data_IF_523019392634
#
_entry.id   IF_523019392634
#
_cell.length_a   1.000
_cell.length_b   1.000
_cell.length_c   1.000
_cell.angle_alpha   90.00
_cell.angle_beta   90.00
_cell.angle_gamma   90.00
#
_symmetry.space_group_name_H-M   'P 1'
#
loop_
_entity.id
_entity.type
_entity.pdbx_description
1 polymer ?
#
# COMPACT_ATOMS: atom_id res chain seq x y z
N UNK A 1 -8.47 -11.67 3.95
CA UNK A 1 -6.78 -10.85 4.44
C UNK A 1 -6.67 -9.94 4.28
N UNK A 2 -6.53 -8.91 5.19
CA UNK A 2 -6.49 -7.60 4.89
C UNK A 2 -4.71 -6.93 4.43
N UNK A 3 -4.93 -6.50 3.02
CA UNK A 3 -3.99 -6.43 1.94
C UNK A 3 -3.53 -4.66 2.43
N UNK A 4 -2.64 -4.45 2.48
CA UNK A 4 -2.66 -2.30 2.14
C UNK A 4 -1.40 -2.90 1.38
N UNK A 5 -1.00 -1.31 0.94
CA UNK A 5 0.17 -1.17 -0.35
C UNK A 5 0.10 0.38 -0.24
N UNK A 6 1.83 1.00 -0.79
CA UNK A 6 1.43 1.97 -0.69
C UNK A 6 2.56 2.12 -2.04
N UNK A 7 2.43 3.11 -3.28
CA UNK A 7 2.93 3.25 -4.41
C UNK A 7 3.01 4.57 -4.59
N UNK A 8 4.35 4.91 -5.25
CA UNK A 8 5.40 6.16 -5.43
C UNK A 8 4.49 6.58 -7.29
N UNK A 9 4.80 5.57 -7.87
CA UNK A 9 4.19 6.01 -9.44
C UNK A 9 2.47 5.78 -9.60
N UNK A 10 2.00 6.57 -10.37
CA UNK A 10 0.96 6.87 -10.82
C UNK A 10 0.43 5.41 -11.25
N UNK A 11 1.58 4.70 -12.29
CA UNK A 11 1.12 4.18 -13.38
C UNK A 11 1.15 2.75 -12.68
N UNK A 12 1.80 2.17 -12.10
CA UNK A 12 2.38 1.11 -10.92
C UNK A 12 0.62 1.31 -10.11
N UNK A 13 0.46 2.19 -9.28
CA UNK A 13 -0.37 2.58 -8.34
C UNK A 13 -1.63 1.67 -9.14
N UNK A 14 -2.09 2.60 -10.71
CA UNK A 14 -3.47 1.79 -11.13
C UNK A 14 -2.99 0.37 -11.72
N UNK A 15 -1.88 -0.19 -11.88
CA UNK A 15 -1.77 -1.87 -12.16
C UNK A 15 -1.95 -2.41 -11.14
N UNK A 16 -1.78 -2.06 -9.93
CA UNK A 16 -1.68 -2.65 -8.45
C UNK A 16 -3.58 -3.02 -8.39
N UNK A 17 -4.02 -1.87 -8.65
CA UNK A 17 -5.48 -1.68 -8.35
C UNK A 17 -6.18 -2.94 -9.21
N UNK A 18 -5.77 -2.57 -10.16
CA UNK A 18 -6.08 -3.74 -10.96
C UNK A 18 -6.09 -4.73 -11.03
N UNK A 19 -4.59 -4.86 -10.53
CA UNK A 19 -4.21 -6.29 -10.07
C UNK A 19 -5.12 -7.52 -8.53
N UNK A 20 -5.36 -6.24 -7.75
CA UNK A 20 -6.27 -6.42 -6.51
C UNK A 20 -7.77 -7.22 -6.94
N UNK A 21 -8.61 -6.29 -7.83
CA UNK A 21 -9.78 -7.04 -8.74
C UNK A 21 -9.42 -7.89 -9.55
N UNK A 22 -8.46 -8.25 -10.30
CA UNK A 22 -8.56 -9.14 -11.12
C UNK A 22 -8.31 -10.52 -10.25
N UNK A 23 -7.99 -10.85 -9.16
CA UNK A 23 -7.55 -11.36 -8.08
C UNK A 23 -8.72 -12.15 -7.01
N UNK A 24 -9.53 -10.99 -7.34
CA UNK A 24 -10.54 -10.39 -6.52
C UNK A 24 -10.12 -10.69 -4.83
N UNK A 25 -9.15 -9.62 -4.76
CA UNK A 25 -8.75 -9.58 -3.41
C UNK A 25 -8.89 -8.03 -3.22
N UNK A 26 -9.38 -7.93 -1.14
CA UNK A 26 -9.43 -6.47 -0.76
C UNK A 26 -8.19 -5.95 -0.60
N UNK A 27 -7.81 -5.09 -1.47
CA UNK A 27 -6.38 -4.94 -0.82
C UNK A 27 -6.20 -3.16 -1.02
N UNK A 28 -5.98 -2.27 0.35
CA UNK A 28 -6.56 -0.87 0.69
C UNK A 28 -4.84 -0.48 -0.11
N UNK A 29 -4.93 0.21 -1.02
CA UNK A 29 -4.22 0.92 -1.91
C UNK A 29 -4.36 2.37 -1.80
N UNK A 30 -3.21 3.36 -1.30
CA UNK A 30 -2.39 4.27 -1.20
C UNK A 30 -1.66 4.92 -2.48
N UNK A 31 -1.82 6.01 -3.20
CA UNK A 31 -0.33 6.76 -4.18
C UNK A 31 0.29 7.99 -3.00
N UNK A 32 1.96 7.73 -3.20
CA UNK A 32 2.15 8.55 -2.75
C UNK A 32 4.24 8.75 -2.02
N UNK A 33 4.81 9.19 -1.57
CA UNK A 33 6.17 8.75 -1.29
C UNK A 33 5.89 7.97 0.15
N UNK A 34 6.69 6.91 0.55
CA UNK A 34 6.37 6.12 1.89
C UNK A 34 6.96 6.46 2.64
N UNK A 35 8.29 7.54 2.04
CA UNK A 35 9.18 7.68 2.99
C UNK A 35 9.09 9.28 3.65
N UNK A 36 8.36 10.06 2.82
CA UNK A 36 8.16 11.54 2.73
C UNK A 36 7.09 11.90 3.34
N UNK A 37 5.65 10.67 3.21
CA UNK A 37 4.27 10.95 3.25
C UNK A 37 3.49 9.49 3.56
N UNK A 38 4.26 8.64 4.55
CA UNK A 38 3.20 7.47 4.80
C UNK A 38 1.86 7.75 4.79
N UNK A 39 1.05 7.29 3.79
CA UNK A 39 -0.43 7.04 3.93
C UNK A 39 -1.45 6.24 5.00
N UNK A 40 -0.59 5.20 5.43
CA UNK A 40 -1.21 4.39 6.38
C UNK A 40 -0.58 4.92 7.98
N UNK A 41 -1.28 5.39 8.22
CA UNK A 41 -1.02 6.05 9.85
C UNK A 41 -1.79 5.63 10.46
N UNK A 42 -1.93 5.32 11.96
CA UNK A 42 -2.80 4.87 12.75
C UNK A 42 -3.17 6.45 13.86
N UNK A 43 -4.45 6.33 14.43
CA UNK A 43 -4.96 7.57 14.85
C UNK A 43 -3.99 8.35 16.16
N UNK A 44 -2.82 7.77 16.27
CA UNK A 44 -1.77 8.23 17.19
C UNK A 44 -0.68 8.68 16.45
N UNK A 45 -0.26 8.77 15.26
CA UNK A 45 0.69 9.16 14.17
C UNK A 45 1.41 8.21 14.14
N UNK A 46 1.68 6.98 14.43
CA UNK A 46 2.31 5.85 14.27
C UNK A 46 2.18 4.97 13.48
N UNK A 47 3.49 4.32 12.61
CA UNK A 47 2.83 3.53 11.65
C UNK A 47 2.50 2.09 11.99
N UNK A 48 1.18 1.67 11.81
CA UNK A 48 0.56 0.47 12.08
C UNK A 48 2.01 -0.49 11.74
N UNK A 49 1.81 -1.97 13.34
CA UNK A 49 2.60 -2.64 12.62
C UNK A 49 1.75 -3.82 11.58
N UNK A 50 2.57 -5.14 11.09
CA UNK A 50 1.63 -5.71 9.92
C UNK A 50 2.71 -7.22 10.70
N UNK A 51 1.71 -7.88 10.52
CA UNK A 51 2.32 -10.07 10.70
C UNK A 51 3.33 -9.88 10.07
N UNK A 52 3.33 -9.87 8.55
CA UNK A 52 4.23 -10.12 7.40
C UNK A 52 3.91 -8.58 6.19
N UNK A 53 5.38 -8.26 6.26
CA UNK A 53 5.69 -7.28 5.34
C UNK A 53 6.84 -7.81 4.41
N UNK A 54 6.00 -7.28 2.97
CA UNK A 54 6.99 -8.02 1.51
C UNK A 54 7.03 -6.42 0.97
N UNK A 55 8.96 -6.01 0.51
CA UNK A 55 8.73 -5.01 -0.54
C UNK A 55 9.85 -4.95 -1.31
N UNK A 56 10.07 -4.49 -2.20
CA UNK A 56 11.40 -4.23 -3.62
C UNK A 56 11.22 -2.80 -3.42
N UNK A 57 12.31 -2.60 -2.77
CA UNK A 57 12.66 -1.19 -2.63
C UNK A 57 13.55 -0.76 -4.22
N UNK A 58 13.39 0.00 -4.81
CA UNK A 58 14.57 0.88 -5.57
C UNK A 58 15.01 2.24 -5.47
#
# INVERSE_FOLDING_TARGET
MKLSGQELQADNYAIAQMNAIIHDMEAELARGDTMINPKFRAANSKIPSHDIVVANPM
#
